data_IF_702006220539
#
_entry.id   IF_702006220539
#
_cell.length_a   1.000
_cell.length_b   1.000
_cell.length_c   1.000
_cell.angle_alpha   90.00
_cell.angle_beta   90.00
_cell.angle_gamma   90.00
#
_symmetry.space_group_name_H-M   'P 1'
#
loop_
_entity.id
_entity.type
_entity.pdbx_description
1 polymer ?
#
# COMPACT_ATOMS: atom_id res chain seq x y z
N UNK A 1 -13.37 -15.30 29.53
CA UNK A 1 -11.92 -15.37 28.49
C UNK A 1 -11.54 -14.39 28.26
N UNK A 2 -10.32 -13.42 28.44
CA UNK A 2 -10.34 -12.26 27.79
C UNK A 2 -9.24 -12.71 26.43
N UNK A 3 -9.76 -12.87 24.84
CA UNK A 3 -9.77 -12.81 23.69
C UNK A 3 -9.01 -11.39 23.92
N UNK A 4 -7.77 -11.29 24.23
CA UNK A 4 -6.74 -10.08 23.40
C UNK A 4 -6.64 -10.57 22.09
N UNK A 5 -7.50 -10.05 21.42
CA UNK A 5 -7.17 -9.88 19.71
C UNK A 5 -5.53 -9.81 20.07
N UNK A 6 -4.90 -10.65 19.02
CA UNK A 6 -3.25 -10.39 19.45
C UNK A 6 -3.94 -9.31 17.89
N UNK A 7 -2.27 -8.17 18.41
CA UNK A 7 -2.52 -7.19 17.50
C UNK A 7 -1.27 -7.77 16.81
N UNK A 8 -2.01 -8.20 15.43
CA UNK A 8 -1.35 -8.40 13.90
C UNK A 8 -0.09 -7.53 14.53
N UNK A 9 0.01 -5.86 14.18
CA UNK A 9 0.77 -5.47 14.03
C UNK A 9 0.56 -3.78 14.95
N UNK A 10 1.39 -3.21 14.96
CA UNK A 10 1.45 -2.40 16.61
C UNK A 10 1.58 -0.81 15.58
N UNK A 11 1.88 -0.83 14.02
CA UNK A 11 2.49 0.13 13.23
C UNK A 11 3.95 1.03 13.56
N UNK A 12 4.29 2.07 13.54
CA UNK A 12 3.37 2.97 12.81
C UNK A 12 3.20 3.02 11.04
N UNK A 13 2.22 2.87 10.46
CA UNK A 13 1.82 2.51 9.06
C UNK A 13 1.84 3.44 8.19
N UNK A 14 1.85 3.63 6.96
CA UNK A 14 2.21 4.16 6.01
C UNK A 14 1.81 3.85 4.90
N UNK A 15 1.26 5.13 4.27
CA UNK A 15 0.09 4.78 2.59
C UNK A 15 0.87 5.43 1.81
N UNK A 16 1.76 4.95 0.80
CA UNK A 16 2.13 5.60 -0.20
C UNK A 16 1.25 6.01 -1.42
N UNK A 17 1.04 7.05 -1.76
CA UNK A 17 0.01 7.62 -2.88
C UNK A 17 0.79 8.49 -3.94
N UNK A 18 0.11 8.69 -4.60
CA UNK A 18 -0.20 10.25 -5.67
C UNK A 18 -1.17 11.39 -5.68
N UNK A 19 -2.24 10.52 -5.06
CA UNK A 19 -3.52 11.32 -4.03
C UNK A 19 -3.24 12.33 -3.24
N UNK A 20 -3.52 13.43 -3.39
CA UNK A 20 -3.61 14.69 -2.31
C UNK A 20 -4.76 14.39 -1.14
N UNK A 21 -3.86 14.23 0.00
CA UNK A 21 -4.86 13.64 1.28
C UNK A 21 -4.59 14.86 2.41
N UNK A 22 -5.50 15.40 2.99
CA UNK A 22 -5.28 16.06 4.48
C UNK A 22 -4.84 15.01 5.72
N UNK A 23 -4.14 16.01 6.36
CA UNK A 23 -4.62 15.35 8.00
C UNK A 23 -5.88 15.63 8.36
N UNK A 24 -6.91 14.63 9.26
CA UNK A 24 -7.65 13.92 9.42
C UNK A 24 -8.96 13.69 8.09
N UNK A 25 -8.21 13.46 7.21
CA UNK A 25 -9.24 12.86 6.18
C UNK A 25 -9.50 11.32 6.35
N UNK A 26 -10.33 10.69 5.90
CA UNK A 26 -10.68 9.58 6.15
C UNK A 26 -10.67 8.88 4.84
N UNK A 27 -9.37 8.13 4.57
CA UNK A 27 -9.31 7.25 2.81
C UNK A 27 -10.28 6.50 3.56
N UNK A 28 -11.37 5.74 2.16
CA UNK A 28 -11.72 5.22 2.29
C UNK A 28 -11.47 3.75 0.75
N UNK A 29 -12.23 2.79 1.00
CA UNK A 29 -12.08 1.99 -0.29
C UNK A 29 -12.76 2.23 -1.27
N UNK A 30 -12.63 1.54 -2.69
CA UNK A 30 -13.81 1.98 -3.81
C UNK A 30 -12.73 3.06 -4.71
N UNK A 31 -11.81 3.44 -4.39
CA UNK A 31 -10.75 4.12 -5.33
C UNK A 31 -10.16 2.99 -6.45
N UNK A 32 -9.88 3.77 -7.65
CA UNK A 32 -8.96 3.02 -8.68
C UNK A 32 -7.74 2.55 -7.90
N UNK A 33 -7.86 1.36 -8.72
CA UNK A 33 -6.68 0.52 -8.64
C UNK A 33 -5.21 0.61 -9.25
N UNK A 34 -3.78 0.82 -8.61
CA UNK A 34 -2.79 1.36 -9.27
C UNK A 34 -1.98 0.15 -10.40
N UNK A 35 -3.01 -0.60 -10.15
CA UNK A 35 -2.82 -2.07 -10.95
C UNK A 35 -3.49 -2.93 -11.69
N UNK A 36 -4.77 -2.75 -12.09
CA UNK A 36 -5.91 -3.45 -12.54
C UNK A 36 -7.30 -1.53 -12.75
N UNK A 37 -7.95 -2.11 -14.40
CA UNK A 37 -8.82 -1.06 -14.87
C UNK A 37 -10.12 -1.61 -14.02
N UNK A 38 -10.03 -1.43 -12.54
CA UNK A 38 -11.27 -1.78 -11.73
C UNK A 38 -11.24 -0.78 -10.44
N UNK A 39 -12.29 -0.30 -9.63
CA UNK A 39 -12.24 -0.17 -8.58
C UNK A 39 -11.55 -0.72 -7.22
N UNK A 40 -11.08 -1.09 -6.13
CA UNK A 40 -10.66 -1.87 -5.18
C UNK A 40 -11.14 -1.85 -4.06
N UNK A 41 -11.68 -2.84 -3.72
CA UNK A 41 -12.50 -3.41 -2.31
C UNK A 41 -11.75 -3.15 -1.26
N UNK A 42 -10.26 -2.72 -1.38
CA UNK A 42 -9.91 -2.72 -0.03
C UNK A 42 -8.58 -1.34 0.08
N UNK A 43 -8.09 -0.69 0.99
CA UNK A 43 -7.18 0.13 1.44
C UNK A 43 -5.73 -0.78 1.30
N UNK A 44 -4.80 -0.48 0.82
CA UNK A 44 -3.56 -0.68 1.67
C UNK A 44 -2.12 -0.23 1.89
N UNK A 45 -1.77 -0.43 2.70
CA UNK A 45 -0.81 0.41 3.77
C UNK A 45 0.58 -0.81 4.38
N UNK A 46 1.53 -0.29 4.88
CA UNK A 46 2.22 -1.01 5.28
C UNK A 46 3.24 -0.45 6.71
N UNK A 47 3.80 -1.09 7.37
CA UNK A 47 4.49 -0.60 8.42
C UNK A 47 5.99 -1.01 7.83
N UNK A 48 6.47 -0.79 6.72
CA UNK A 48 7.74 -0.51 6.32
C UNK A 48 7.81 0.58 5.71
N UNK A 49 8.89 1.43 5.83
CA UNK A 49 8.70 2.85 4.89
C UNK A 49 9.29 2.27 3.19
N UNK A 50 10.01 1.53 3.26
CA UNK A 50 10.03 0.79 2.26
C UNK A 50 9.07 0.39 0.69
N UNK A 51 8.03 0.00 1.72
CA UNK A 51 7.23 -0.53 1.07
C UNK A 51 6.00 0.29 0.58
N UNK A 52 6.23 1.47 1.84
CA UNK A 52 5.21 2.91 1.31
C UNK A 52 5.78 3.40 0.07
N UNK A 53 7.40 3.50 -0.30
CA UNK A 53 7.79 4.43 -1.49
C UNK A 53 6.92 3.14 -2.66
N UNK A 54 7.48 2.25 -2.63
CA UNK A 54 7.20 1.94 -3.51
C UNK A 54 4.94 1.93 -3.74
N UNK A 55 4.48 2.04 -3.13
CA UNK A 55 3.16 1.83 -2.94
C UNK A 55 3.14 4.06 -3.51
N UNK A 56 4.00 4.50 -3.23
CA UNK A 56 3.97 6.02 -3.66
C UNK A 56 4.51 6.25 -5.45
N UNK A 57 5.60 5.81 -5.86
CA UNK A 57 6.44 5.83 -6.73
C UNK A 57 5.39 4.59 -7.95
N UNK A 58 5.04 3.95 -7.68
CA UNK A 58 4.11 2.90 -8.52
C UNK A 58 2.70 3.71 -9.21
N UNK A 59 2.17 4.38 -7.73
CA UNK A 59 0.65 4.99 -7.92
C UNK A 59 0.29 5.16 -9.61
N UNK A 60 -0.52 4.76 -10.04
CA UNK A 60 -1.11 5.32 -11.43
C UNK A 60 -1.90 7.13 -11.20
N UNK A 61 -0.47 7.84 -11.04
CA UNK A 61 -1.24 8.98 -11.20
C UNK A 61 0.05 9.96 -11.96
N UNK A 62 -0.54 11.43 -12.89
CA UNK A 62 0.75 12.25 -12.80
C UNK A 62 1.15 12.99 -12.15
N UNK A 63 0.36 12.86 -11.15
CA UNK A 63 0.52 13.88 -9.58
C UNK A 63 2.21 13.17 -8.31
N UNK A 64 2.44 14.60 -7.79
CA UNK A 64 3.20 13.98 -6.80
C UNK A 64 3.22 12.91 -5.82
N UNK A 65 4.73 12.13 -5.74
CA UNK A 65 4.50 11.46 -5.07
C UNK A 65 4.65 11.28 -3.62
N UNK A 66 3.53 10.99 -2.51
CA UNK A 66 3.48 11.23 -1.25
C UNK A 66 3.36 10.17 -0.30
N UNK A 67 3.72 9.98 0.84
CA UNK A 67 3.94 8.85 1.71
C UNK A 67 2.76 9.68 2.85
N UNK A 68 1.63 9.31 3.48
CA UNK A 68 0.60 9.30 4.60
C UNK A 68 1.58 8.35 5.63
N UNK A 69 1.25 8.90 7.05
CA UNK A 69 1.32 8.17 8.12
C UNK A 69 -0.63 8.12 8.69
N UNK A 70 -1.36 6.89 8.79
CA UNK A 70 -2.22 6.39 8.62
C UNK A 70 -2.45 5.27 10.04
N UNK A 71 -3.90 5.54 10.65
CA UNK A 71 -4.62 4.82 11.65
C UNK A 71 -5.73 4.04 10.86
N UNK A 72 -5.23 2.88 10.94
CA UNK A 72 -6.40 1.95 10.70
C UNK A 72 -7.66 2.14 11.63
N UNK A 73 -8.73 2.40 11.34
CA UNK A 73 -10.19 2.79 12.16
C UNK A 73 -11.01 1.11 12.58
N UNK A 74 -10.69 0.44 11.47
CA UNK A 74 -10.89 -1.09 11.81
C UNK A 74 -9.98 -2.44 11.29
N UNK A 75 -10.38 -3.44 11.66
CA UNK A 75 -9.69 -4.36 11.32
C UNK A 75 -9.47 -4.61 9.82
N UNK A 76 -7.56 -5.06 10.09
CA UNK A 76 -6.95 -5.17 8.72
C UNK A 76 -6.08 -6.60 8.75
N UNK A 77 -5.61 -7.08 7.28
CA UNK A 77 -5.56 -8.24 7.44
C UNK A 77 -4.10 -7.89 6.56
N UNK A 78 -3.15 -9.18 6.52
CA UNK A 78 -1.51 -9.69 5.54
C UNK A 78 -2.43 -9.41 3.87
N UNK A 79 -1.38 -8.28 3.54
CA UNK A 79 -1.69 -8.26 2.02
C UNK A 79 -1.21 -9.69 1.12
N UNK A 80 -2.53 -10.77 0.63
CA UNK A 80 -2.00 -11.62 0.29
C UNK A 80 -1.37 -11.50 -0.95
N UNK A 81 -1.45 -10.35 -1.67
CA UNK A 81 -0.11 -10.00 -3.16
C UNK A 81 1.33 -9.94 -2.67
N UNK A 82 1.34 -9.82 -1.25
CA UNK A 82 3.02 -9.86 -0.80
C UNK A 82 3.12 -11.05 0.40
N UNK A 83 2.25 -11.65 0.75
CA UNK A 83 2.56 -12.62 1.97
C UNK A 83 2.32 -13.74 1.12
N UNK A 84 3.74 -14.52 2.04
CA UNK A 84 3.69 -16.05 1.59
C UNK A 84 4.03 -16.27 0.19
N UNK A 85 4.39 -15.36 -0.86
CA UNK A 85 4.77 -14.95 -2.37
C UNK A 85 6.25 -15.63 -2.27
N UNK A 86 7.12 -14.65 -2.28
CA UNK A 86 8.29 -14.80 -2.35
C UNK A 86 9.33 -15.16 -1.34
N UNK A 87 8.90 -14.89 -0.68
CA UNK A 87 9.07 -15.26 0.76
C UNK A 87 8.17 -15.57 1.76
N UNK A 88 8.39 -16.46 2.95
CA UNK A 88 7.68 -16.89 4.25
C UNK A 88 7.05 -15.85 5.12
N UNK A 89 6.10 -15.75 5.43
CA UNK A 89 5.64 -14.74 6.13
C UNK A 89 5.12 -13.57 5.14
N UNK A 90 5.19 -12.00 6.34
CA UNK A 90 4.81 -11.00 5.69
C UNK A 90 5.92 -9.58 6.13
N UNK A 91 7.30 -10.13 5.34
CA UNK A 91 8.59 -9.29 5.67
C UNK A 91 8.29 -7.75 5.28
N UNK A 92 7.64 -7.57 4.51
CA UNK A 92 7.07 -6.28 4.31
C UNK A 92 6.50 -5.60 4.91
N UNK A 93 5.45 -6.30 5.55
CA UNK A 93 4.66 -5.64 7.01
C UNK A 93 3.52 -5.16 5.78
N UNK A 94 2.97 -5.87 5.03
CA UNK A 94 1.69 -5.23 4.39
C UNK A 94 0.32 -5.81 4.46
N UNK A 95 -0.13 -4.53 4.89
CA UNK A 95 -2.01 -4.99 5.21
C UNK A 95 -2.72 -4.26 3.87
N UNK A 96 -4.01 -5.13 3.85
CA UNK A 96 -5.28 -3.89 3.12
C UNK A 96 -6.34 -4.37 4.24
N UNK A 97 -7.42 -3.11 4.34
CA UNK A 97 -8.52 -3.27 5.18
C UNK A 97 -9.17 -2.58 4.21
N UNK A 98 -10.83 -3.40 4.41
CA UNK A 98 -12.24 -2.28 4.09
C UNK A 98 -12.42 -1.27 4.99
N UNK A 99 -12.13 -0.93 6.30
CA UNK A 99 -12.55 -0.23 6.96
C UNK A 99 -11.37 1.29 6.61
N UNK A 100 -12.27 2.26 6.79
CA UNK A 100 -11.68 3.57 6.24
C UNK A 100 -10.31 3.48 7.12
N UNK A 101 -9.18 4.69 6.79
CA UNK A 101 -7.87 4.93 7.33
C UNK A 101 -7.74 6.56 7.46
N UNK A 102 -7.46 6.45 8.91
CA UNK A 102 -7.73 8.29 8.84
C UNK A 102 -5.97 8.66 8.63
N UNK A 103 -5.85 9.71 8.06
CA UNK A 103 -4.77 10.22 7.88
C UNK A 103 -4.17 11.23 8.91
N UNK A 104 -3.18 11.10 9.80
CA UNK A 104 -2.24 11.53 10.58
C UNK A 104 -1.34 12.67 10.41
N UNK A 105 -0.65 12.15 9.81
CA UNK A 105 0.53 12.86 9.25
C UNK A 105 0.47 12.94 7.71
N UNK A 106 1.47 13.80 6.96
CA UNK A 106 2.15 13.41 5.66
C UNK A 106 4.15 13.13 5.99
N UNK A 107 4.82 12.49 5.38
CA UNK A 107 6.14 12.70 5.32
C UNK A 107 6.77 13.44 4.24
N UNK A 108 7.14 14.71 5.06
CA UNK A 108 7.74 15.77 4.18
C UNK A 108 9.53 15.63 3.27
N UNK A 109 9.52 14.46 3.75
CA UNK A 109 10.87 14.24 3.22
C UNK A 109 10.99 12.38 3.70
N UNK A 110 11.87 11.91 2.89
CA UNK A 110 11.85 10.60 2.17
C UNK A 110 12.64 10.46 1.11
N UNK A 111 13.22 9.77 1.31
CA UNK A 111 14.47 9.27 0.53
C UNK A 111 13.69 8.27 -1.04
N UNK A 112 13.79 8.65 -2.38
CA UNK A 112 12.91 8.00 -3.24
C UNK A 112 13.65 6.81 -3.84
N UNK A 113 13.33 5.99 -3.97
CA UNK A 113 14.24 4.87 -5.22
C UNK A 113 15.03 5.36 -6.34
N UNK A 114 15.97 4.94 -6.67
CA UNK A 114 16.76 5.50 -8.13
C UNK A 114 15.42 5.54 -9.13
N UNK A 115 15.45 6.25 -9.77
CA UNK A 115 15.29 6.24 -11.64
C UNK A 115 15.52 4.74 -12.19
N UNK A 116 16.67 4.70 -11.94
CA UNK A 116 16.63 3.02 -12.63
C UNK A 116 15.74 1.61 -12.22
N UNK A 117 16.03 1.23 -10.39
CA UNK A 117 15.01 1.21 -10.16
C UNK A 117 13.51 1.03 -10.28
N UNK A 118 13.25 2.34 -10.19
CA UNK A 118 11.52 2.32 -10.57
C UNK A 118 11.16 2.03 -12.07
N UNK A 119 12.26 2.20 -12.81
CA UNK A 119 12.15 1.93 -14.34
C UNK A 119 12.54 0.53 -14.54
N UNK A 120 13.04 -0.33 -13.94
CA UNK A 120 13.05 -2.06 -14.02
C UNK A 120 12.13 -2.44 -13.44
N UNK A 121 11.27 -1.77 -12.27
CA UNK A 121 9.98 -2.58 -11.64
C UNK A 121 8.89 -1.94 -12.38
N UNK A 122 8.51 -0.71 -13.00
CA UNK A 122 7.21 -0.68 -13.75
C UNK A 122 7.45 -1.62 -15.38
N UNK A 123 8.93 -2.09 -15.67
CA UNK A 123 9.19 -2.75 -17.03
C UNK A 123 8.88 -4.64 -16.71
N UNK A 124 9.39 -4.55 -15.55
CA UNK A 124 8.66 -5.87 -14.89
C UNK A 124 7.11 -6.23 -14.62
N UNK A 125 6.26 -4.96 -14.22
CA UNK A 125 5.11 -5.37 -13.82
C UNK A 125 4.69 -5.06 -15.36
N UNK A 126 4.92 -4.53 -16.38
CA UNK A 126 4.58 -4.39 -17.83
C UNK A 126 4.80 -5.61 -18.45
N UNK A 127 5.49 -6.28 -17.92
CA UNK A 127 5.99 -7.69 -19.00
C UNK A 127 4.93 -8.99 -17.64
N UNK A 128 4.83 -8.63 -16.65
CA UNK A 128 3.72 -9.46 -16.28
C UNK A 128 2.10 -9.92 -16.64
N UNK A 129 2.54 -8.11 -17.26
CA UNK A 129 0.90 -8.20 -17.75
C UNK A 129 0.67 -8.60 -18.65
N UNK A 130 1.95 -8.00 -19.76
CA UNK A 130 1.45 -8.78 -21.46
C UNK A 130 1.38 -10.90 -21.20
N UNK A 131 2.30 -11.13 -20.08
CA UNK A 131 2.14 -12.61 -19.79
C UNK A 131 0.85 -13.25 -18.94
N UNK A 132 0.08 -12.21 -18.75
CA UNK A 132 -1.57 -12.04 -18.37
C UNK A 132 -1.36 -13.11 -16.56
N UNK A 133 0.05 -12.87 -16.32
CA UNK A 133 0.84 -13.37 -14.86
C UNK A 133 0.46 -12.08 -13.85
N UNK A 134 -0.14 -10.85 -13.60
CA UNK A 134 -0.46 -9.69 -13.32
C UNK A 134 -1.99 -9.83 -12.03
N UNK A 135 -1.88 -11.29 -11.71
CA UNK A 135 -3.15 -11.60 -10.92
C UNK A 135 -3.27 -11.08 -9.14
N UNK A 136 -3.60 -9.73 -9.11
CA UNK A 136 -3.77 -9.19 -8.17
C UNK A 136 -5.37 -9.61 -7.09
N UNK A 137 -4.91 -9.64 -6.24
CA UNK A 137 -6.01 -10.50 -5.26
C UNK A 137 -6.63 -9.33 -4.39
N UNK A 138 -7.53 -8.60 -4.94
CA UNK A 138 -8.59 -7.74 -4.26
C UNK A 138 -9.54 -8.21 -3.68
#
# INVERSE_FOLDING_TARGET
MNDKQEVIDRGPFFHGTKAELKIGDLLKPQHLSNYQDKKSNYIYFTATLDAAKWGAELAQSPSKERIYIVEPLGEFENDPNLTDKKFPGNPTRSYRSKSSLKITAELKSWERHSDDEINQMLTFLQKLREQGEDVIYD
#
